data_IF_115702035353
#
_entry.id   IF_115702035353
#
_cell.length_a   1.000
_cell.length_b   1.000
_cell.length_c   1.000
_cell.angle_alpha   90.00
_cell.angle_beta   90.00
_cell.angle_gamma   90.00
#
_symmetry.space_group_name_H-M   'P 1'
#
loop_
_entity.id
_entity.type
_entity.pdbx_description
1 polymer ?
#
# COMPACT_ATOMS: atom_id res chain seq x y z
N UNK A 1 -0.01 -5.61 17.43
CA UNK A 1 -0.57 -4.03 18.19
C UNK A 1 -2.04 -4.89 19.13
N UNK A 2 -2.43 -4.12 19.95
CA UNK A 2 -4.03 -4.40 20.75
C UNK A 2 -4.71 -3.60 19.94
N UNK A 3 -6.00 -3.97 19.82
CA UNK A 3 -7.37 -3.54 18.87
C UNK A 3 -7.34 -2.44 19.04
N UNK A 4 -7.42 -1.27 17.94
CA UNK A 4 -7.68 -0.27 18.63
C UNK A 4 -8.65 0.40 17.06
N UNK A 5 -8.81 1.90 17.46
CA UNK A 5 -9.56 2.58 15.90
C UNK A 5 -8.58 2.53 14.63
N UNK A 6 -7.63 2.34 14.73
CA UNK A 6 -6.54 2.57 13.72
C UNK A 6 -6.62 1.04 12.96
N UNK A 7 -6.93 0.16 13.64
CA UNK A 7 -6.59 -1.64 13.40
C UNK A 7 -8.13 -2.09 13.34
N UNK A 8 -8.76 -1.63 13.10
CA UNK A 8 -10.49 -1.96 12.90
C UNK A 8 -10.81 -3.10 14.39
N UNK A 9 -9.99 -2.93 15.14
CA UNK A 9 -10.12 -2.99 16.49
C UNK A 9 -10.06 -4.81 16.49
N UNK A 10 -9.26 -5.19 15.55
CA UNK A 10 -8.68 -6.41 15.68
C UNK A 10 -6.99 -6.44 15.61
N UNK A 11 -6.45 -7.80 16.17
CA UNK A 11 -5.01 -8.15 16.97
C UNK A 11 -4.61 -8.94 15.54
N UNK A 12 -3.64 -7.85 15.16
CA UNK A 12 -3.31 -8.30 13.76
C UNK A 12 -2.06 -9.20 13.95
N UNK A 13 -1.54 -9.36 15.12
CA UNK A 13 0.10 -10.35 15.24
C UNK A 13 0.89 -9.70 14.77
N UNK A 14 1.84 -10.70 13.80
CA UNK A 14 3.09 -10.42 13.26
C UNK A 14 2.88 -10.73 11.68
N UNK A 15 3.44 -10.10 10.97
CA UNK A 15 3.05 -9.59 9.42
C UNK A 15 4.42 -10.35 9.45
N UNK A 16 4.77 -10.62 7.55
CA UNK A 16 5.84 -10.91 7.20
C UNK A 16 5.53 -10.30 5.79
N UNK A 17 6.17 -9.65 5.13
CA UNK A 17 6.84 -9.02 3.56
C UNK A 17 6.26 -10.47 2.78
N UNK A 18 5.82 -10.48 1.80
CA UNK A 18 5.30 -11.07 0.94
C UNK A 18 6.16 -10.75 -0.51
N UNK A 19 7.26 -12.05 -0.65
CA UNK A 19 8.71 -11.80 -2.02
C UNK A 19 8.71 -13.15 -2.37
N UNK A 20 9.24 -13.09 -3.91
CA UNK A 20 9.02 -13.46 -3.92
C UNK A 20 9.62 -15.03 -4.15
N UNK A 21 11.39 -15.18 -3.66
CA UNK A 21 11.78 -16.46 -3.38
C UNK A 21 10.93 -17.14 -2.56
N UNK A 22 9.81 -16.71 -1.37
CA UNK A 22 9.00 -17.31 -0.66
C UNK A 22 8.17 -18.30 -0.87
N UNK A 23 7.03 -17.24 -2.49
CA UNK A 23 5.87 -18.06 -2.52
C UNK A 23 5.84 -19.69 -2.31
N UNK A 24 6.68 -20.39 -3.28
CA UNK A 24 7.11 -22.27 -3.27
C UNK A 24 6.68 -22.63 -1.47
N UNK A 25 7.68 -21.98 -1.07
CA UNK A 25 7.32 -22.34 -0.28
C UNK A 25 6.03 -21.99 1.46
N UNK A 26 6.21 -21.17 0.98
CA UNK A 26 4.94 -20.59 1.74
C UNK A 26 3.24 -21.50 1.06
N UNK A 27 2.96 -21.72 -0.15
CA UNK A 27 2.40 -22.43 -0.73
C UNK A 27 2.24 -24.11 -0.43
N UNK A 28 3.22 -24.48 -0.17
CA UNK A 28 3.39 -25.71 -0.22
C UNK A 28 3.69 -26.03 1.38
N UNK A 29 3.80 -25.00 2.10
CA UNK A 29 4.16 -25.51 3.55
C UNK A 29 3.09 -24.48 4.50
N UNK A 30 2.79 -23.55 4.43
CA UNK A 30 1.37 -23.33 4.91
C UNK A 30 2.00 -22.83 6.45
N UNK A 31 3.19 -21.71 6.15
CA UNK A 31 3.63 -21.48 7.98
C UNK A 31 2.77 -20.48 8.77
N UNK A 32 2.92 -21.02 10.09
CA UNK A 32 1.98 -20.06 10.80
C UNK A 32 2.37 -18.29 10.81
N UNK A 33 1.80 -17.68 10.17
CA UNK A 33 1.75 -16.69 9.98
C UNK A 33 0.20 -15.56 10.27
N UNK A 34 0.09 -14.55 10.84
CA UNK A 34 -0.88 -14.01 11.11
C UNK A 34 -1.66 -13.10 9.47
N UNK A 35 -0.58 -12.41 9.14
CA UNK A 35 -0.89 -11.88 7.35
C UNK A 35 0.94 -11.89 6.61
N UNK A 36 0.20 -11.86 5.87
CA UNK A 36 1.42 -10.98 4.98
C UNK A 36 0.74 -9.30 4.07
N UNK A 37 2.28 -8.56 3.99
CA UNK A 37 2.53 -7.60 3.38
C UNK A 37 3.12 -7.41 1.70
N UNK A 38 2.56 -6.87 0.82
CA UNK A 38 2.09 -7.03 0.12
C UNK A 38 2.92 -5.50 -0.83
N UNK A 39 3.90 -5.09 -1.50
CA UNK A 39 4.17 -3.92 -2.69
C UNK A 39 2.71 -3.33 -3.52
N UNK A 40 2.25 -2.82 -3.51
CA UNK A 40 0.88 -3.00 -4.39
C UNK A 40 0.90 -2.89 -5.78
N UNK A 41 2.03 -2.45 -6.32
CA UNK A 41 2.48 -1.74 -7.29
C UNK A 41 2.95 -3.08 -8.40
N UNK A 42 3.40 -4.05 -7.34
CA UNK A 42 3.59 -5.65 -7.93
C UNK A 42 2.56 -6.17 -8.51
N UNK A 43 1.40 -5.79 -8.12
CA UNK A 43 -0.11 -6.32 -8.47
C UNK A 43 -0.77 -5.75 -8.91
N UNK A 44 -0.78 -4.24 -9.20
CA UNK A 44 -1.45 -3.55 -9.83
C UNK A 44 -1.72 -3.97 -11.82
N UNK A 45 -1.41 -5.08 -12.10
CA UNK A 45 -1.50 -5.65 -13.03
C UNK A 45 -2.76 -6.30 -14.03
N UNK A 46 -3.24 -6.27 -14.98
CA UNK A 46 -4.40 -6.99 -15.27
C UNK A 46 -4.75 -8.58 -15.20
N UNK A 47 -3.58 -9.01 -14.79
CA UNK A 47 -3.64 -10.78 -14.79
C UNK A 47 -2.32 -11.42 -14.72
N UNK A 48 -2.29 -12.74 -14.98
CA UNK A 48 -1.04 -13.16 -14.81
C UNK A 48 -1.21 -13.99 -13.84
N UNK A 49 0.31 -14.50 -13.63
CA UNK A 49 0.72 -15.03 -12.34
C UNK A 49 1.29 -14.50 -11.14
N UNK A 50 1.02 -12.64 -11.20
CA UNK A 50 1.24 -12.04 -9.54
C UNK A 50 0.31 -12.14 -9.08
N UNK A 51 -1.03 -12.35 -10.06
CA UNK A 51 -2.57 -12.19 -9.44
C UNK A 51 -3.00 -13.82 -8.69
N UNK A 52 -2.48 -14.60 -9.77
CA UNK A 52 -2.91 -16.01 -9.27
C UNK A 52 -2.47 -16.17 -7.98
N UNK A 53 -0.97 -15.68 -8.08
CA UNK A 53 -0.31 -16.27 -6.30
C UNK A 53 -1.24 -15.17 -5.36
N UNK A 54 -1.21 -14.19 -5.72
CA UNK A 54 -2.01 -13.52 -4.30
C UNK A 54 -3.26 -14.09 -4.58
N UNK A 55 -4.36 -14.26 -5.50
CA UNK A 55 -5.49 -15.31 -4.68
C UNK A 55 -5.44 -16.30 -4.00
N UNK A 56 -4.27 -17.59 -4.67
CA UNK A 56 -3.87 -18.37 -3.25
C UNK A 56 -3.46 -17.60 -2.29
N UNK A 57 -2.98 -17.07 -1.97
CA UNK A 57 -2.17 -16.11 -0.48
C UNK A 57 -4.09 -15.95 0.05
N UNK A 58 -4.66 -14.98 -0.61
CA UNK A 58 -5.77 -14.42 0.13
C UNK A 58 -6.88 -15.80 0.47
N UNK A 59 -6.63 -17.02 -0.12
CA UNK A 59 -7.58 -17.74 0.70
C UNK A 59 -7.17 -18.95 1.81
N UNK A 60 -5.76 -18.24 2.25
CA UNK A 60 -5.49 -18.77 3.88
C UNK A 60 -4.91 -17.70 4.66
N UNK A 61 -4.39 -16.41 4.01
CA UNK A 61 -3.54 -15.49 4.90
C UNK A 61 -4.49 -14.49 4.75
N UNK A 62 -4.28 -13.50 5.66
CA UNK A 62 -4.93 -11.91 5.29
C UNK A 62 -3.36 -11.31 4.96
N UNK A 63 -3.72 -10.17 3.79
CA UNK A 63 -2.94 -9.15 3.23
C UNK A 63 -3.22 -7.69 3.52
N UNK A 64 -2.06 -7.50 3.72
CA UNK A 64 -2.09 -6.04 4.05
C UNK A 64 -0.95 -5.02 2.42
N UNK A 65 -1.50 -4.06 2.05
CA UNK A 65 -0.97 -3.28 1.22
C UNK A 65 0.01 -2.26 1.74
N UNK A 66 1.14 -1.94 1.20
CA UNK A 66 2.15 -1.34 0.75
C UNK A 66 2.12 -0.40 -0.05
N UNK A 67 2.40 0.38 -0.44
CA UNK A 67 2.30 1.46 -1.57
C UNK A 67 3.80 1.66 -1.77
N UNK A 68 4.44 2.23 -3.01
CA UNK A 68 5.48 2.81 -3.20
C UNK A 68 5.82 3.72 -3.95
N UNK A 69 4.66 4.60 -4.66
CA UNK A 69 4.38 5.23 -6.00
C UNK A 69 3.63 6.44 -5.46
N UNK A 70 2.89 6.89 -4.50
CA UNK A 70 1.93 7.48 -4.20
C UNK A 70 2.67 8.68 -3.87
N UNK A 71 3.41 9.05 -3.39
CA UNK A 71 4.58 10.23 -3.22
C UNK A 71 3.58 11.33 -2.65
N UNK A 72 3.25 11.10 -1.76
CA UNK A 72 1.86 11.86 -1.20
C UNK A 72 2.44 13.93 -0.86
N UNK A 73 3.53 13.93 -0.70
CA UNK A 73 4.41 15.32 -0.99
C UNK A 73 4.67 15.57 -2.36
N UNK A 74 4.60 14.88 -2.99
CA UNK A 74 4.72 15.45 -4.88
C UNK A 74 3.58 16.57 -4.88
N UNK A 75 3.88 17.77 -5.69
CA UNK A 75 2.84 19.07 -5.51
C UNK A 75 2.01 18.47 -7.10
N UNK A 76 2.67 17.68 -7.69
CA UNK A 76 1.62 17.84 -8.83
C UNK A 76 0.44 16.84 -8.26
N UNK A 77 -0.78 16.90 -9.44
CA UNK A 77 -1.43 16.15 -9.09
C UNK A 77 -1.61 14.40 -9.44
N UNK A 78 -2.20 14.00 -7.94
CA UNK A 78 -2.10 12.35 -7.84
C UNK A 78 -3.26 11.76 -9.56
N UNK A 79 -2.18 11.02 -9.70
CA UNK A 79 -2.23 9.90 -11.08
C UNK A 79 -3.75 8.64 -10.58
N UNK A 80 -4.70 9.40 -11.25
CA UNK A 80 -6.37 8.96 -11.18
C UNK A 80 -5.84 7.32 -11.80
N UNK A 81 -5.38 6.74 -12.40
CA UNK A 81 -5.47 5.63 -13.44
C UNK A 81 -4.92 4.64 -12.62
N UNK A 82 -3.55 5.21 -11.79
CA UNK A 82 -2.96 4.78 -10.47
C UNK A 82 -3.68 4.62 -9.76
N UNK A 83 -4.57 5.71 -9.13
CA UNK A 83 -5.86 5.01 -8.18
C UNK A 83 -6.74 4.24 -8.51
N UNK A 84 -6.93 4.20 -9.42
CA UNK A 84 -7.89 3.12 -10.12
C UNK A 84 -7.91 2.04 -9.94
N UNK A 85 -6.27 1.73 -10.36
CA UNK A 85 -5.78 -0.18 -9.60
C UNK A 85 -5.40 0.21 -8.72
N UNK A 86 -5.41 0.90 -8.11
CA UNK A 86 -4.85 0.90 -6.61
C UNK A 86 -6.45 0.13 -5.83
N UNK A 87 -7.58 0.68 -6.01
CA UNK A 87 -8.66 0.84 -5.78
C UNK A 87 -9.51 -0.50 -5.85
N UNK A 88 -8.99 -1.09 -7.02
CA UNK A 88 -9.23 -2.51 -7.57
C UNK A 88 -8.31 -3.91 -6.46
N UNK A 89 -7.17 -3.39 -6.37
CA UNK A 89 -6.67 -4.15 -5.42
C UNK A 89 -7.00 -4.06 -4.18
N UNK A 90 -7.36 -2.76 -3.89
CA UNK A 90 -7.71 -2.81 -2.28
C UNK A 90 -9.11 -3.55 -2.44
N UNK A 91 -10.15 -3.52 -3.32
CA UNK A 91 -11.52 -4.29 -3.26
C UNK A 91 -11.03 -5.88 -3.36
N UNK A 92 -9.96 -6.56 -3.88
CA UNK A 92 -9.25 -7.65 -4.29
C UNK A 92 -9.04 -8.52 -3.10
N UNK A 93 -7.94 -7.69 -2.11
CA UNK A 93 -7.47 -7.95 -1.17
C UNK A 93 -8.22 -7.74 0.25
N UNK A 94 -9.08 -6.91 0.03
CA UNK A 94 -9.86 -6.53 1.33
C UNK A 94 -9.26 -6.17 2.75
N UNK A 95 -7.89 -5.40 2.01
CA UNK A 95 -6.82 -4.76 2.88
C UNK A 95 -7.46 -4.00 4.12
N UNK A 96 -7.41 -4.10 5.31
CA UNK A 96 -7.93 -2.95 6.17
C UNK A 96 -7.54 -1.66 6.65
N UNK A 97 -5.91 -1.53 5.53
CA UNK A 97 -5.44 0.09 5.43
C UNK A 97 -4.61 -0.42 4.32
N UNK A 98 -3.97 0.66 4.12
CA UNK A 98 -2.60 0.98 2.87
C UNK A 98 -1.80 2.08 3.75
N UNK A 99 -0.53 1.68 3.73
CA UNK A 99 0.68 2.59 3.98
C UNK A 99 1.21 2.61 2.65
N UNK A 100 1.70 3.95 2.47
CA UNK A 100 3.03 4.28 1.73
C UNK A 100 3.70 5.45 2.60
N UNK A 101 4.63 6.25 1.73
CA UNK A 101 5.40 7.13 2.42
C UNK A 101 5.67 8.53 2.56
N UNK A 102 5.70 9.55 3.75
CA UNK A 102 5.74 10.69 3.53
C UNK A 102 7.03 11.07 3.03
N UNK A 103 6.82 11.20 1.32
CA UNK A 103 8.24 11.99 0.42
C UNK A 103 7.47 12.42 -0.82
N UNK A 104 8.34 13.25 -1.29
CA UNK A 104 8.22 13.56 -2.81
C UNK A 104 8.65 12.83 -3.86
N UNK A 105 8.40 12.53 -5.19
CA UNK A 105 9.07 12.13 -5.73
C UNK A 105 8.91 11.42 -7.52
N UNK A 106 8.01 12.73 -7.59
CA UNK A 106 7.65 13.40 -8.88
C UNK A 106 7.15 14.55 -8.85
N UNK A 107 7.72 15.40 -10.43
CA UNK A 107 7.39 16.25 -10.61
C UNK A 107 7.13 16.67 -11.92
N UNK A 108 6.80 17.64 -13.11
CA UNK A 108 6.49 17.77 -13.85
C UNK A 108 6.26 16.47 -14.84
N UNK A 109 5.53 15.49 -14.28
CA UNK A 109 4.90 14.18 -14.96
C UNK A 109 6.25 13.56 -14.60
N UNK A 110 7.48 13.91 -14.56
CA UNK A 110 8.74 13.13 -14.26
C UNK A 110 8.92 12.41 -13.32
N UNK A 111 9.70 11.15 -12.89
CA UNK A 111 9.48 10.12 -11.25
C UNK A 111 10.66 9.94 -11.65
N UNK A 112 11.29 10.30 -9.94
CA UNK A 112 13.15 9.54 -9.36
C UNK A 112 12.98 8.45 -9.16
N UNK A 113 11.41 7.30 -9.24
CA UNK A 113 11.89 6.02 -8.14
C UNK A 113 12.65 5.84 -7.14
N UNK A 114 13.35 7.13 -6.56
CA UNK A 114 13.16 7.43 -4.99
C UNK A 114 12.41 8.14 -4.56
N UNK A 115 12.38 8.47 -2.79
CA UNK A 115 11.85 8.53 -1.57
C UNK A 115 12.47 9.63 -1.37
N UNK A 116 12.65 10.93 -2.41
CA UNK A 116 13.07 12.29 -1.49
C UNK A 116 12.65 13.36 -0.61
N UNK A 117 13.45 13.73 -0.06
CA UNK A 117 13.07 14.39 1.50
C UNK A 117 12.01 15.34 1.38
N UNK A 118 11.07 15.21 2.34
CA UNK A 118 9.82 16.70 2.26
C UNK A 118 10.40 17.44 2.79
N UNK A 119 10.58 18.62 2.29
CA UNK A 119 10.99 20.43 2.84
C UNK A 119 9.65 20.72 3.71
N UNK A 120 10.20 20.75 4.79
CA UNK A 120 9.81 21.05 6.62
C UNK A 120 9.11 23.03 6.63
N UNK A 121 8.05 23.07 5.50
CA UNK A 121 7.64 24.38 5.11
C UNK A 121 5.69 23.88 5.25
N UNK A 122 5.04 24.82 5.67
CA UNK A 122 3.44 24.68 6.07
C UNK A 122 2.92 24.59 4.33
N UNK A 123 3.44 24.77 2.92
CA UNK A 123 3.13 24.88 2.04
C UNK A 123 3.07 23.45 1.90
N UNK A 124 4.03 22.66 2.05
CA UNK A 124 4.52 21.28 1.47
C UNK A 124 3.43 19.92 2.52
N UNK A 125 3.11 20.40 3.83
CA UNK A 125 2.35 20.03 4.80
C UNK A 125 0.77 19.91 3.98
N UNK A 126 0.66 21.46 3.75
CA UNK A 126 -1.04 21.51 3.21
C UNK A 126 -1.07 20.50 2.14
N UNK A 127 -0.20 20.06 0.57
CA UNK A 127 0.09 19.76 -0.55
C UNK A 127 0.01 18.29 0.22
N UNK A 128 0.25 17.90 1.41
CA UNK A 128 0.39 16.40 1.89
C UNK A 128 -0.94 16.24 2.05
N UNK A 129 -0.96 16.66 3.21
CA UNK A 129 -2.73 16.49 3.72
C UNK A 129 -4.22 16.71 2.76
N UNK A 130 -3.49 17.48 1.51
CA UNK A 130 -5.02 17.54 0.54
C UNK A 130 -4.61 15.90 0.06
N UNK A 131 -3.20 15.78 -0.55
CA UNK A 131 -3.35 14.31 -1.23
C UNK A 131 -3.77 13.03 -0.37
N UNK A 132 -3.02 13.19 0.96
CA UNK A 132 -3.84 12.14 1.83
C UNK A 132 -5.31 12.02 1.63
N UNK A 133 -6.26 13.04 1.86
CA UNK A 133 -7.16 12.91 1.88
C UNK A 133 -7.83 12.46 0.60
N UNK A 134 -7.64 12.98 -0.28
CA UNK A 134 -7.89 12.80 -1.44
C UNK A 134 -7.89 11.27 -1.58
N UNK A 135 -6.95 10.79 -1.81
CA UNK A 135 -6.67 9.44 -1.70
C UNK A 135 -7.81 8.53 -0.69
N UNK A 136 -7.11 8.84 0.53
CA UNK A 136 -8.27 8.38 1.42
C UNK A 136 -10.20 8.58 1.11
N UNK A 137 -10.13 9.64 0.44
CA UNK A 137 -11.72 9.35 0.18
C UNK A 137 -11.92 8.79 -1.25
N UNK A 138 -10.96 8.67 -1.56
CA UNK A 138 -10.99 7.94 -3.02
C UNK A 138 -10.84 6.45 -2.91
N UNK A 139 -10.19 5.89 -1.98
CA UNK A 139 -9.87 4.37 -1.60
C UNK A 139 -10.83 3.84 -0.59
N UNK A 140 -11.42 4.96 -0.13
CA UNK A 140 -12.49 4.33 1.03
C UNK A 140 -12.27 3.66 2.29
N UNK A 141 -10.69 3.56 2.18
CA UNK A 141 -10.02 3.18 3.61
C UNK A 141 -9.10 3.67 4.40
N UNK A 142 -8.81 3.72 5.70
CA UNK A 142 -7.63 4.31 6.16
C UNK A 142 -6.27 4.33 5.88
N UNK A 143 -5.42 5.38 4.97
CA UNK A 143 -4.59 5.60 5.18
C UNK A 143 -3.51 5.69 6.19
N UNK A 144 -2.42 4.64 6.13
CA UNK A 144 -1.25 5.33 7.08
C UNK A 144 0.17 5.74 6.19
N UNK A 145 0.54 6.29 6.79
CA UNK A 145 1.92 7.34 6.46
C UNK A 145 3.01 7.03 6.90
N UNK A 146 3.73 6.97 6.59
CA UNK A 146 5.06 5.70 6.91
C UNK A 146 6.21 6.75 7.02
N UNK A 147 7.00 7.18 7.69
CA UNK A 147 8.13 7.89 8.08
C UNK A 147 9.59 7.42 7.02
N UNK A 148 9.81 8.59 6.53
CA UNK A 148 11.15 7.64 5.55
C UNK A 148 12.56 8.64 6.63
#
# INVERSE_FOLDING_TARGET
MPSNAFNGFTEYGVGIGLRVPHYRHILEKKPVVDWFEIISENFMVDGGRPLRILDQILEQYRVVQHGVSMYFGSADPLDRAHLTKLKRLVKRTKTPWLSDHLCWGSVDGTYSHDLLPMPYTWEAIDCTVRNIKEVQDFLEIPIAVENV
#
